data_IF_127239448069
#
_entry.id   IF_127239448069
#
_cell.length_a   1.000
_cell.length_b   1.000
_cell.length_c   1.000
_cell.angle_alpha   90.00
_cell.angle_beta   90.00
_cell.angle_gamma   90.00
#
_symmetry.space_group_name_H-M   'P 1'
#
loop_
_entity.id
_entity.type
_entity.pdbx_description
1 polymer ?
#
# COMPACT_ATOMS: atom_id res chain seq x y z
N UNK A 1 7.49 5.71 6.12
CA UNK A 1 6.28 6.79 5.04
C UNK A 1 5.46 6.02 4.87
N UNK A 2 4.63 6.97 4.28
CA UNK A 2 3.23 6.36 3.78
C UNK A 2 3.46 5.97 2.23
N UNK A 3 2.63 4.98 1.97
CA UNK A 3 2.67 3.82 0.84
C UNK A 3 1.64 4.81 -0.34
N UNK A 4 0.69 5.64 0.15
CA UNK A 4 -0.21 6.19 -0.96
C UNK A 4 -1.00 5.34 -1.83
N UNK A 5 -1.82 5.85 -2.94
CA UNK A 5 -3.05 5.34 -3.47
C UNK A 5 -2.22 4.03 -4.19
N UNK A 6 -0.90 3.51 -4.58
CA UNK A 6 -0.32 2.85 -5.51
C UNK A 6 -0.12 3.47 -7.12
N UNK A 7 -0.10 2.56 -7.77
CA UNK A 7 -0.88 2.21 -9.08
C UNK A 7 -1.69 1.38 -9.51
N UNK A 8 -2.28 1.32 -10.99
CA UNK A 8 -3.06 0.52 -11.17
C UNK A 8 -2.07 -1.22 -11.53
N UNK A 9 -1.06 -1.21 -11.44
CA UNK A 9 -0.08 -2.56 -10.98
C UNK A 9 -0.63 -3.14 -9.74
N UNK A 10 -0.53 -2.38 -8.64
CA UNK A 10 -0.08 -2.40 -7.44
C UNK A 10 -1.86 -2.62 -6.75
N UNK A 11 -2.31 -1.55 -7.15
CA UNK A 11 -4.06 -1.43 -6.52
C UNK A 11 -5.15 -0.89 -7.02
N UNK A 12 -5.47 -1.61 -8.37
CA UNK A 12 -5.96 -1.26 -9.50
C UNK A 12 -7.50 -0.80 -8.99
N UNK A 13 -8.24 -0.92 -8.18
CA UNK A 13 -9.48 -0.56 -7.57
C UNK A 13 -9.46 1.08 -6.89
N UNK A 14 -8.35 0.66 -6.05
CA UNK A 14 -8.32 2.14 -5.49
C UNK A 14 -7.91 3.11 -6.63
N UNK A 15 -7.00 2.89 -7.41
CA UNK A 15 -6.79 3.98 -8.49
C UNK A 15 -7.25 4.00 -9.10
N UNK A 16 -8.34 3.10 -9.79
CA UNK A 16 -9.88 3.69 -10.74
C UNK A 16 -10.62 4.29 -9.41
N UNK A 17 -11.21 3.86 -8.46
CA UNK A 17 -12.15 4.74 -7.69
C UNK A 17 -11.73 6.41 -7.29
N UNK A 18 -10.33 6.34 -6.45
CA UNK A 18 -10.07 7.49 -5.87
C UNK A 18 -9.29 8.36 -6.78
N UNK A 19 -8.39 7.31 -7.42
CA UNK A 19 -6.87 8.40 -8.18
C UNK A 19 -7.29 8.88 -9.30
N UNK A 20 -8.56 8.37 -10.11
CA UNK A 20 -9.12 8.91 -11.28
C UNK A 20 -8.14 8.18 -12.59
N UNK A 21 -8.15 6.80 -11.86
CA UNK A 21 -7.19 6.41 -12.86
C UNK A 21 -5.44 6.84 -13.05
N UNK A 22 -5.19 7.64 -12.07
CA UNK A 22 -3.72 8.61 -12.26
C UNK A 22 -2.74 7.56 -11.01
N UNK A 23 -1.74 7.20 -11.37
CA UNK A 23 -0.65 6.40 -10.68
C UNK A 23 -0.25 7.40 -9.58
N UNK A 24 0.11 6.72 -8.13
CA UNK A 24 1.17 7.92 -7.55
C UNK A 24 2.60 7.63 -8.19
N UNK A 25 3.30 8.93 -7.83
CA UNK A 25 4.17 9.00 -8.16
C UNK A 25 5.59 8.76 -6.91
N UNK A 26 4.46 8.24 -5.68
CA UNK A 26 5.94 8.26 -4.87
C UNK A 26 7.44 7.29 -5.33
N UNK A 27 7.62 5.99 -5.91
CA UNK A 27 8.82 5.44 -6.21
C UNK A 27 9.77 6.49 -7.47
N UNK A 28 8.84 7.21 -8.22
CA UNK A 28 9.42 8.64 -8.90
C UNK A 28 10.37 9.86 -8.51
N UNK A 29 9.78 9.83 -7.14
CA UNK A 29 9.76 10.80 -5.97
C UNK A 29 10.82 10.36 -4.89
N UNK A 30 10.92 9.36 -4.92
CA UNK A 30 11.76 8.51 -3.98
C UNK A 30 13.33 8.58 -5.15
N UNK A 31 13.41 7.98 -6.53
CA UNK A 31 14.21 8.33 -7.16
C UNK A 31 14.98 9.45 -7.41
N UNK A 32 14.02 10.40 -7.54
CA UNK A 32 14.44 11.41 -7.72
C UNK A 32 14.99 12.05 -6.65
N UNK A 33 14.95 11.90 -5.51
CA UNK A 33 15.45 11.91 -4.17
C UNK A 33 16.74 10.91 -4.51
N UNK A 34 17.22 10.37 -4.65
CA UNK A 34 18.42 9.47 -4.97
C UNK A 34 18.26 8.42 -3.97
N UNK A 35 16.90 7.86 -3.66
CA UNK A 35 16.53 7.21 -2.59
C UNK A 35 15.87 6.05 -3.14
N UNK A 36 16.48 4.51 -3.70
CA UNK A 36 16.47 3.21 -3.39
C UNK A 36 15.17 2.79 -3.13
N UNK A 37 14.20 1.84 -3.53
CA UNK A 37 13.39 0.89 -2.06
C UNK A 37 14.15 0.38 -1.59
N UNK A 38 15.40 -0.13 -1.92
CA UNK A 38 16.04 -1.05 -0.63
C UNK A 38 16.78 -0.10 0.42
N UNK A 39 16.79 1.02 0.25
CA UNK A 39 17.32 2.21 1.34
C UNK A 39 16.29 2.40 2.54
N UNK A 40 15.05 2.30 2.35
CA UNK A 40 13.62 2.25 3.03
C UNK A 40 13.68 1.44 4.49
N UNK A 41 14.14 1.55 5.42
CA UNK A 41 14.65 0.77 6.52
C UNK A 41 12.77 0.42 7.63
N UNK A 42 11.87 1.92 7.03
CA UNK A 42 10.37 2.02 7.82
C UNK A 42 9.62 2.31 7.11
N UNK A 43 8.31 1.61 6.49
CA UNK A 43 7.56 2.25 5.91
C UNK A 43 6.20 2.01 7.69
N UNK A 44 5.47 3.45 7.43
CA UNK A 44 4.82 3.93 8.53
C UNK A 44 4.06 4.30 8.15
N UNK A 45 2.62 3.56 8.00
CA UNK A 45 1.51 3.58 8.10
C UNK A 45 0.78 4.52 8.94
N UNK A 46 0.18 5.65 8.25
CA UNK A 46 -0.73 6.34 9.31
C UNK A 46 -2.07 5.85 9.18
N UNK A 47 -2.76 4.80 9.02
CA UNK A 47 -3.54 4.14 9.20
C UNK A 47 -3.96 3.11 7.85
N UNK A 48 -5.10 2.66 7.48
CA UNK A 48 -4.89 1.37 6.18
C UNK A 48 -5.89 1.41 5.50
N UNK A 49 -6.26 2.49 5.41
CA UNK A 49 -7.11 2.94 4.23
C UNK A 49 -6.51 2.87 2.74
N UNK A 50 -7.39 2.40 2.23
CA UNK A 50 -6.86 2.26 0.45
C UNK A 50 -5.99 3.51 0.05
N UNK A 51 -6.36 4.51 0.01
CA UNK A 51 -5.25 5.44 -0.50
C UNK A 51 -3.81 5.49 0.08
N UNK A 52 -3.31 4.31 1.02
CA UNK A 52 -2.27 4.54 1.95
C UNK A 52 -1.48 3.50 1.63
N UNK A 53 -1.62 2.59 1.32
CA UNK A 53 -1.37 1.55 1.46
C UNK A 53 -0.52 0.88 0.10
N UNK A 54 -0.93 1.39 -0.89
CA UNK A 54 -0.97 0.95 -2.65
C UNK A 54 0.92 0.66 -2.80
N UNK A 55 1.39 1.02 -2.73
CA UNK A 55 2.85 1.04 -3.14
C UNK A 55 3.59 -0.21 -1.71
N UNK A 56 2.46 -0.73 -1.15
CA UNK A 56 3.29 -1.64 0.09
C UNK A 56 3.88 -2.88 -0.53
N UNK A 57 3.24 -3.34 -1.52
CA UNK A 57 3.51 -4.48 -3.04
C UNK A 57 4.16 -3.83 -4.06
N UNK A 58 4.70 -4.91 -4.96
CA UNK A 58 5.37 -4.57 -6.29
C UNK A 58 4.27 -4.73 -7.17
N UNK A 59 3.35 -5.50 -6.96
CA UNK A 59 2.03 -5.69 -7.95
C UNK A 59 1.26 -6.13 -6.95
N UNK A 60 -0.19 -5.95 -7.34
CA UNK A 60 -1.04 -6.89 -6.44
C UNK A 60 -0.69 -8.21 -6.18
N UNK A 61 -0.73 -8.29 -4.57
CA UNK A 61 -0.67 -9.94 -4.24
C UNK A 61 0.82 -10.08 -4.85
N UNK A 62 1.72 -9.07 -4.80
CA UNK A 62 3.02 -9.33 -5.19
C UNK A 62 4.31 -9.26 -4.08
N UNK A 63 5.85 -8.86 -3.90
CA UNK A 63 5.97 -8.61 -3.06
C UNK A 63 6.55 -7.48 -2.66
N UNK A 64 6.91 -7.51 -1.31
CA UNK A 64 7.32 -6.07 -0.98
C UNK A 64 8.37 -5.28 -1.92
N UNK A 65 7.39 -4.11 -1.90
CA UNK A 65 8.09 -3.04 -2.34
C UNK A 65 9.65 -2.79 -1.92
N UNK A 66 9.13 -2.54 -0.68
CA UNK A 66 10.53 -1.80 0.39
C UNK A 66 10.99 -3.22 1.40
N UNK A 67 11.67 -4.17 0.59
CA UNK A 67 12.26 -5.59 1.04
C UNK A 67 12.90 -5.13 2.48
N UNK A 68 13.48 -4.35 2.67
CA UNK A 68 14.48 -4.19 3.98
C UNK A 68 13.58 -3.59 5.18
N UNK A 69 12.57 -2.86 4.70
CA UNK A 69 11.27 -2.05 5.54
C UNK A 69 10.93 -3.30 6.93
N UNK A 70 10.65 -2.17 7.79
CA UNK A 70 9.53 -3.15 8.66
C UNK A 70 8.39 -2.21 8.30
N UNK A 71 7.22 -2.92 8.32
CA UNK A 71 6.20 -2.01 8.54
C UNK A 71 5.16 -1.50 9.74
N UNK A 72 5.08 -0.56 9.87
CA UNK A 72 4.48 -0.46 11.14
C UNK A 72 3.25 -0.04 10.64
N UNK A 73 2.20 -0.12 12.11
CA UNK A 73 0.92 0.68 11.23
C UNK A 73 0.24 0.40 12.79
N UNK A 74 -0.91 1.00 12.97
CA UNK A 74 -1.62 1.01 14.83
C UNK A 74 -2.46 -0.69 14.58
N UNK A 75 -2.53 -1.14 15.70
CA UNK A 75 -3.12 -2.42 16.60
C UNK A 75 -4.30 -2.49 15.79
N UNK A 76 -5.22 -1.55 16.30
CA UNK A 76 -6.60 -1.36 16.00
C UNK A 76 -7.13 -1.47 14.91
N UNK A 77 -6.59 -0.37 13.53
CA UNK A 77 -6.73 -0.49 12.05
C UNK A 77 -6.05 -1.98 11.67
N UNK A 78 -4.85 -2.68 12.49
CA UNK A 78 -5.13 -3.97 11.66
C UNK A 78 -6.27 -5.21 11.93
N UNK A 79 -6.79 -4.82 13.23
CA UNK A 79 -7.60 -5.71 13.65
C UNK A 79 -9.29 -5.06 12.85
N UNK A 80 -9.03 -4.11 12.11
CA UNK A 80 -10.53 -3.66 11.55
C UNK A 80 -10.58 -4.31 10.17
N UNK A 81 -9.42 -3.79 9.22
CA UNK A 81 -9.06 -3.96 8.01
C UNK A 81 -8.72 -5.45 7.29
N UNK A 82 -8.27 -6.25 8.44
CA UNK A 82 -7.97 -7.95 8.23
C UNK A 82 -8.96 -8.59 8.27
N UNK A 83 -10.59 -7.55 8.48
CA UNK A 83 -11.62 -8.31 8.17
C UNK A 83 -12.48 -7.93 6.86
N UNK A 84 -13.41 -8.72 6.11
CA UNK A 84 -13.68 -8.45 5.08
C UNK A 84 -14.61 -7.12 5.07
N UNK A 85 -15.08 -6.83 6.34
CA UNK A 85 -16.50 -5.44 6.56
C UNK A 85 -16.00 -4.12 5.74
N UNK A 86 -14.83 -4.19 5.75
CA UNK A 86 -13.93 -2.65 5.05
C UNK A 86 -13.80 -3.36 3.16
N UNK A 87 -13.79 -4.30 2.86
CA UNK A 87 -13.64 -4.34 1.66
C UNK A 87 -14.78 -4.03 1.02
N UNK A 88 -15.71 -4.99 1.73
CA UNK A 88 -17.27 -4.55 1.26
C UNK A 88 -18.08 -3.33 1.85
N UNK A 89 -17.70 -2.59 2.52
CA UNK A 89 -17.95 -1.24 2.73
C UNK A 89 -16.89 -0.37 1.33
N UNK A 90 -15.94 -0.15 0.92
CA UNK A 90 -14.98 0.63 0.00
C UNK A 90 -15.92 -0.54 -1.66
N UNK A 91 -16.26 -1.34 -1.86
CA UNK A 91 -16.54 -2.48 -2.18
C UNK A 91 -14.87 -2.81 -3.33
N UNK A 92 -13.50 -2.73 -2.65
CA UNK A 92 -12.64 -2.63 -3.15
C UNK A 92 -11.50 -3.85 -2.94
N UNK A 93 -10.96 -4.60 -3.27
CA UNK A 93 -9.86 -5.71 -2.96
C UNK A 93 -8.40 -5.28 -2.34
N UNK A 94 -8.46 -3.89 -1.77
CA UNK A 94 -7.55 -3.59 -1.71
C UNK A 94 -6.42 -4.71 -0.47
N UNK A 95 -7.09 -4.76 0.51
CA UNK A 95 -6.39 -5.83 1.51
C UNK A 95 -5.58 -6.71 1.01
N UNK A 96 -6.31 -7.53 0.06
CA UNK A 96 -5.22 -8.85 -0.08
C UNK A 96 -4.57 -8.15 -1.38
N UNK A 97 -4.46 -6.97 -2.31
CA UNK A 97 -3.52 -6.68 -3.01
C UNK A 97 -2.80 -5.96 -2.59
N UNK A 98 -2.65 -5.57 -1.15
CA UNK A 98 -1.20 -4.83 -0.68
C UNK A 98 -0.85 -5.11 0.78
N UNK A 99 -1.69 -5.28 1.81
CA UNK A 99 -1.20 -5.70 3.10
C UNK A 99 -1.31 -7.31 3.78
N UNK A 100 -2.45 -7.76 3.21
CA UNK A 100 -2.58 -9.64 3.35
C UNK A 100 -0.94 -10.52 3.00
N UNK A 101 -0.26 -9.78 2.22
CA UNK A 101 1.02 -10.36 1.78
C UNK A 101 2.19 -9.95 2.33
N UNK A 102 2.16 -9.06 3.21
CA UNK A 102 2.72 -8.39 4.98
C UNK A 102 2.84 -9.34 6.00
N UNK A 103 1.86 -10.30 5.70
CA UNK A 103 1.80 -11.20 7.12
C UNK A 103 3.02 -12.48 6.97
N UNK A 104 3.74 -12.43 7.35
CA UNK A 104 4.91 -13.52 7.30
C UNK A 104 4.90 -13.93 8.58
#
# INVERSE_FOLDING_TARGET
MDTGAGSMATNPGTVSAIAGETDGRLLDELQAAGVSPGDVDTVFLSHLHPAHVGWNLTQAGGSPTFPSARYVFHQADWEIFRTPKDQEIFGLTFWEETLAPLES
#
